data_IF_323055635151
#
_entry.id   IF_323055635151
#
_cell.length_a   1.000
_cell.length_b   1.000
_cell.length_c   1.000
_cell.angle_alpha   90.00
_cell.angle_beta   90.00
_cell.angle_gamma   90.00
#
_symmetry.space_group_name_H-M   'P 1'
#
loop_
_entity.id
_entity.type
_entity.pdbx_description
1 polymer ?
#
# COMPACT_ATOMS: atom_id res chain seq x y z
N UNK A 1 1.09 -13.72 17.49
CA UNK A 1 0.99 -14.13 16.07
C UNK A 1 1.93 -15.39 15.67
N UNK A 2 0.99 -16.89 15.02
CA UNK A 2 1.87 -18.06 15.17
C UNK A 2 2.42 -17.92 14.03
N UNK A 3 3.25 -18.57 13.63
CA UNK A 3 4.06 -18.71 11.51
C UNK A 3 2.85 -19.55 11.29
N UNK A 4 2.12 -20.16 11.40
CA UNK A 4 0.77 -20.37 10.79
C UNK A 4 0.05 -18.71 10.33
N UNK A 5 -0.56 -18.15 11.49
CA UNK A 5 -1.04 -17.21 11.14
C UNK A 5 -0.68 -16.29 10.56
N UNK A 6 0.54 -15.85 10.29
CA UNK A 6 1.38 -15.11 9.50
C UNK A 6 1.22 -15.91 8.04
N UNK A 7 1.22 -17.15 8.07
CA UNK A 7 1.28 -17.72 6.72
C UNK A 7 -0.30 -17.45 5.87
N UNK A 8 -1.31 -17.45 7.09
CA UNK A 8 -2.49 -16.96 6.75
C UNK A 8 -2.62 -15.37 6.14
N UNK A 9 -2.04 -14.96 7.00
CA UNK A 9 -2.31 -13.34 6.06
C UNK A 9 -1.13 -13.33 5.00
N UNK A 10 -0.47 -13.67 4.98
CA UNK A 10 0.39 -13.82 3.71
C UNK A 10 -0.53 -14.59 2.32
N UNK A 11 -1.42 -15.54 2.68
CA UNK A 11 -2.25 -16.52 1.76
C UNK A 11 -3.19 -14.61 0.90
N UNK A 12 -3.71 -13.93 2.46
CA UNK A 12 -5.11 -13.32 2.09
C UNK A 12 -4.63 -12.22 1.24
N UNK A 13 -3.48 -11.38 1.54
CA UNK A 13 -2.57 -10.79 0.74
C UNK A 13 -2.58 -10.96 -0.91
N UNK A 14 -1.99 -12.61 -1.12
CA UNK A 14 -1.83 -13.12 -2.63
C UNK A 14 -3.56 -12.96 -3.24
N UNK A 15 -4.08 -13.11 -2.78
CA UNK A 15 -5.13 -13.50 -2.97
C UNK A 15 -6.13 -12.03 -3.19
N UNK A 16 -5.19 -10.95 -2.44
CA UNK A 16 -6.30 -9.21 -2.65
C UNK A 16 -5.26 -8.90 -4.46
N UNK A 17 -4.19 -9.85 -3.81
CA UNK A 17 -2.73 -8.97 -4.82
C UNK A 17 -3.67 -10.00 -6.87
N UNK A 18 -4.20 -10.46 -6.70
CA UNK A 18 -4.64 -11.89 -7.60
C UNK A 18 -5.75 -12.65 -7.04
N UNK A 19 -6.89 -11.64 -7.49
CA UNK A 19 -8.04 -12.62 -7.02
C UNK A 19 -8.77 -13.74 -7.86
N UNK A 20 -8.07 -13.64 -8.66
CA UNK A 20 -7.83 -14.96 -9.78
C UNK A 20 -7.21 -16.30 -9.35
N UNK A 21 -5.75 -15.47 -8.42
CA UNK A 21 -5.21 -17.77 -7.65
C UNK A 21 -6.40 -17.95 -6.66
N UNK A 22 -6.57 -19.34 -6.82
CA UNK A 22 -7.26 -20.16 -6.26
C UNK A 22 -6.11 -20.50 -4.56
N UNK A 23 -6.56 -20.69 -3.72
CA UNK A 23 -6.27 -21.04 -2.45
C UNK A 23 -5.19 -22.99 -2.49
N UNK A 24 -6.11 -23.59 -3.50
CA UNK A 24 -5.41 -24.89 -4.12
C UNK A 24 -4.26 -24.45 -5.21
N UNK A 25 -4.19 -23.21 -5.98
CA UNK A 25 -3.17 -22.72 -6.56
C UNK A 25 -1.92 -22.47 -5.86
N UNK A 26 -2.28 -22.01 -4.27
CA UNK A 26 -0.93 -21.27 -3.54
C UNK A 26 -0.79 -22.47 -2.77
N UNK A 27 -1.45 -23.35 -2.36
CA UNK A 27 -0.93 -24.42 -1.69
C UNK A 27 0.32 -25.38 -2.54
N UNK A 28 -0.24 -25.48 -3.92
CA UNK A 28 0.23 -25.92 -5.16
C UNK A 28 1.54 -25.33 -5.26
N UNK A 29 2.00 -24.58 -4.95
CA UNK A 29 2.82 -23.64 -4.94
C UNK A 29 4.01 -24.10 -3.99
N UNK A 30 2.99 -23.66 -3.07
CA UNK A 30 3.93 -24.20 -1.23
C UNK A 30 4.45 -25.52 -1.10
N UNK A 31 3.89 -26.41 -2.25
CA UNK A 31 4.34 -27.97 -1.78
C UNK A 31 3.80 -28.86 -0.44
N UNK A 32 2.72 -28.13 0.29
CA UNK A 32 1.65 -28.20 0.80
C UNK A 32 0.59 -29.11 0.12
N UNK A 33 0.13 -30.21 1.09
CA UNK A 33 -1.13 -30.80 0.37
C UNK A 33 -2.46 -30.07 0.42
N UNK A 34 -3.53 -30.34 -0.75
CA UNK A 34 -4.78 -29.78 -0.95
C UNK A 34 -5.99 -29.51 0.45
N UNK A 35 -6.28 -28.48 0.70
CA UNK A 35 -6.82 -28.46 1.87
C UNK A 35 -5.88 -27.31 3.28
N UNK A 36 -5.05 -27.46 2.82
CA UNK A 36 -3.57 -27.36 4.03
C UNK A 36 -4.11 -26.08 5.07
N UNK A 37 -4.16 -25.31 4.36
CA UNK A 37 -5.08 -24.08 5.29
C UNK A 37 -6.17 -24.25 6.41
N UNK A 38 -7.10 -24.93 5.49
CA UNK A 38 -8.27 -25.55 6.26
C UNK A 38 -8.21 -26.06 7.05
N UNK A 39 -7.39 -27.47 6.96
CA UNK A 39 -7.18 -28.34 7.82
C UNK A 39 -6.14 -27.77 9.13
N UNK A 40 -5.32 -27.23 8.87
CA UNK A 40 -4.52 -26.99 9.85
C UNK A 40 -4.98 -25.59 10.86
N UNK A 41 -5.68 -25.18 10.53
CA UNK A 41 -6.76 -24.21 10.99
C UNK A 41 -7.30 -25.26 11.69
N UNK A 42 -8.17 -26.19 12.03
CA UNK A 42 -8.59 -26.78 13.15
C UNK A 42 -7.93 -27.33 13.42
N UNK A 43 -6.22 -28.18 13.36
CA UNK A 43 -6.09 -28.48 14.10
C UNK A 43 -5.40 -27.43 15.03
N UNK A 44 -4.96 -26.40 14.80
CA UNK A 44 -4.20 -25.31 15.54
C UNK A 44 -5.27 -24.89 16.41
N UNK A 45 -6.55 -25.10 17.08
CA UNK A 45 -7.21 -25.34 18.17
C UNK A 45 -6.87 -26.01 19.08
N UNK A 46 -6.36 -27.24 18.91
CA UNK A 46 -6.55 -28.38 19.87
C UNK A 46 -5.16 -28.53 20.35
N UNK A 47 -4.01 -28.46 19.58
CA UNK A 47 -2.48 -28.78 19.72
C UNK A 47 -1.21 -27.48 19.81
N UNK A 48 -2.04 -26.30 20.26
CA UNK A 48 -0.81 -24.76 20.70
C UNK A 48 -0.12 -25.21 19.27
N UNK A 49 1.04 -23.92 19.51
CA UNK A 49 1.93 -23.34 18.66
C UNK A 49 2.73 -24.49 17.38
N UNK A 50 2.20 -24.74 16.35
CA UNK A 50 2.75 -25.62 15.12
C UNK A 50 3.58 -25.11 14.84
N UNK A 51 4.93 -25.53 14.15
CA UNK A 51 6.16 -24.62 13.16
C UNK A 51 5.87 -25.26 12.50
N UNK A 52 6.23 -24.58 11.01
CA UNK A 52 5.66 -24.47 9.71
C UNK A 52 7.10 -25.75 9.13
N UNK A 53 6.85 -26.64 8.64
CA UNK A 53 8.05 -27.47 8.08
C UNK A 53 9.14 -26.18 7.10
N UNK A 54 10.31 -26.78 7.48
CA UNK A 54 11.18 -25.76 6.38
C UNK A 54 11.41 -25.85 4.94
N UNK A 55 10.89 -27.22 4.51
CA UNK A 55 10.55 -27.37 3.02
C UNK A 55 9.38 -26.57 2.89
N UNK A 56 8.34 -25.91 3.62
CA UNK A 56 7.69 -25.17 3.01
C UNK A 56 7.74 -24.14 2.88
N UNK A 57 8.78 -23.78 3.77
CA UNK A 57 8.76 -22.19 3.67
C UNK A 57 10.35 -21.76 2.67
N UNK A 58 11.38 -23.21 2.76
CA UNK A 58 12.04 -22.98 0.99
C UNK A 58 10.90 -23.00 0.01
N UNK A 59 9.47 -23.32 -0.16
CA UNK A 59 9.05 -23.38 -1.54
C UNK A 59 8.13 -22.20 -1.25
N UNK A 60 7.99 -21.65 -0.12
CA UNK A 60 7.33 -20.51 -0.48
C UNK A 60 8.39 -19.09 -0.78
N UNK A 61 9.57 -19.24 -0.51
CA UNK A 61 10.55 -18.44 -0.76
C UNK A 61 10.92 -18.74 -2.25
N UNK A 62 10.23 -19.97 -2.63
CA UNK A 62 11.05 -20.47 -4.24
C UNK A 62 9.68 -19.25 -5.01
N UNK A 63 8.58 -20.12 -4.39
CA UNK A 63 7.50 -19.06 -5.50
C UNK A 63 6.95 -17.79 -5.10
N UNK A 64 7.79 -16.81 -4.05
CA UNK A 64 7.45 -15.62 -3.64
C UNK A 64 8.92 -15.33 -3.04
N UNK A 65 9.55 -14.76 -4.05
CA UNK A 65 11.05 -14.51 -4.12
C UNK A 65 11.08 -13.01 -2.85
N UNK A 66 9.91 -12.45 -2.88
CA UNK A 66 9.59 -11.27 -2.33
C UNK A 66 9.39 -11.46 -0.55
N UNK A 67 8.94 -12.37 -0.07
CA UNK A 67 8.20 -12.60 0.94
C UNK A 67 9.53 -13.06 2.25
N UNK A 68 9.82 -12.45 2.87
CA UNK A 68 10.47 -12.17 4.09
C UNK A 68 10.56 -13.28 4.82
N UNK A 69 11.78 -14.47 4.49
CA UNK A 69 11.18 -16.17 5.34
C UNK A 69 10.92 -15.93 7.24
N UNK A 70 12.35 -14.66 7.33
CA UNK A 70 12.61 -14.70 9.03
C UNK A 70 10.81 -14.08 9.44
N UNK A 71 10.20 -12.90 8.77
CA UNK A 71 9.23 -12.33 9.17
C UNK A 71 8.23 -13.98 9.28
N UNK A 72 8.09 -14.74 8.41
CA UNK A 72 6.98 -15.59 8.46
C UNK A 72 7.07 -16.67 9.59
N UNK A 73 8.84 -16.82 9.85
CA UNK A 73 9.26 -17.27 11.47
C UNK A 73 9.05 -16.95 12.51
N UNK A 74 9.57 -15.54 12.59
CA UNK A 74 10.00 -14.91 13.83
C UNK A 74 8.42 -14.20 14.41
N UNK A 75 7.99 -13.08 12.94
CA UNK A 75 7.00 -12.53 12.93
C UNK A 75 7.99 -11.03 12.86
N UNK A 76 9.65 -10.74 13.33
CA UNK A 76 10.05 -9.49 13.11
C UNK A 76 10.66 -8.81 11.54
N UNK A 77 10.39 -7.67 11.59
CA UNK A 77 10.56 -6.98 10.09
C UNK A 77 9.28 -6.98 9.42
N UNK A 78 9.57 -6.98 8.42
CA UNK A 78 8.15 -6.44 7.41
C UNK A 78 7.70 -8.06 6.59
N UNK A 79 6.60 -8.28 6.41
CA UNK A 79 6.43 -9.57 5.65
C UNK A 79 7.27 -9.75 4.53
N UNK A 80 7.53 -8.50 3.96
CA UNK A 80 8.60 -8.88 2.56
C UNK A 80 10.00 -8.29 2.68
N UNK A 81 11.06 -8.85 2.35
CA UNK A 81 12.08 -8.06 2.31
C UNK A 81 12.04 -7.17 1.62
N UNK A 82 13.04 -6.33 2.32
CA UNK A 82 13.05 -4.31 1.89
C UNK A 82 13.91 -4.63 0.27
N UNK A 83 12.66 -5.06 -0.78
CA UNK A 83 12.87 -4.61 -2.19
C UNK A 83 12.78 -3.39 -2.48
N UNK A 84 14.32 -3.02 -3.05
CA UNK A 84 14.61 -1.79 -3.16
C UNK A 84 13.35 -2.01 -5.17
N UNK A 85 12.62 -0.72 -4.70
CA UNK A 85 11.87 -0.48 -5.95
C UNK A 85 12.87 -0.81 -7.23
N UNK A 86 12.24 -1.70 -8.11
CA UNK A 86 12.96 -1.99 -9.80
C UNK A 86 12.70 -1.01 -10.30
N UNK A 87 13.02 -0.36 -11.66
CA UNK A 87 12.74 0.46 -13.06
C UNK A 87 12.20 -1.32 -13.73
N UNK A 88 11.44 -1.26 -14.27
CA UNK A 88 10.85 -2.04 -15.34
C UNK A 88 10.28 -1.58 -16.68
N UNK A 89 10.82 -2.22 -17.99
CA UNK A 89 9.63 -1.81 -19.25
C UNK A 89 8.10 -2.73 -19.11
N UNK A 90 7.32 -1.91 -18.65
CA UNK A 90 5.84 -2.09 -19.02
C UNK A 90 4.97 -3.48 -17.82
N UNK A 91 6.15 -3.27 -16.95
CA UNK A 91 5.34 -4.05 -15.61
C UNK A 91 5.35 -3.72 -14.62
N UNK A 92 4.13 -3.61 -13.72
CA UNK A 92 4.44 -3.11 -12.24
C UNK A 92 3.83 -1.82 -11.89
N UNK A 93 4.48 -0.70 -11.05
CA UNK A 93 3.23 0.72 -10.98
C UNK A 93 3.78 1.69 -11.75
N UNK A 94 2.91 1.84 -12.18
CA UNK A 94 3.49 3.08 -13.58
C UNK A 94 3.55 4.31 -12.45
N UNK A 95 5.13 4.56 -13.17
CA UNK A 95 5.39 6.07 -12.95
C UNK A 95 5.08 7.11 -13.78
N UNK A 96 4.80 8.32 -13.08
CA UNK A 96 4.38 9.38 -13.97
C UNK A 96 5.24 10.49 -13.48
N UNK A 97 6.06 11.07 -14.38
CA UNK A 97 7.11 12.24 -13.97
C UNK A 97 6.46 13.11 -13.79
N UNK A 98 5.51 13.55 -12.88
CA UNK A 98 4.59 14.42 -12.75
C UNK A 98 4.66 14.87 -10.99
N UNK A 99 4.76 16.12 -10.60
CA UNK A 99 4.40 16.51 -9.03
C UNK A 99 2.96 16.35 -8.86
N UNK A 100 2.75 15.62 -7.85
CA UNK A 100 1.48 15.78 -7.18
C UNK A 100 0.56 17.49 -6.84
N UNK A 101 1.57 17.77 -6.39
CA UNK A 101 1.15 19.60 -6.20
C UNK A 101 1.00 20.30 -7.64
N UNK A 102 1.86 20.01 -8.45
CA UNK A 102 2.17 21.40 -9.60
C UNK A 102 1.44 20.52 -10.69
N UNK A 103 1.64 19.10 -10.95
CA UNK A 103 1.29 18.98 -12.49
C UNK A 103 0.33 17.90 -12.59
N UNK A 104 -0.48 17.59 -11.82
CA UNK A 104 -0.94 16.07 -11.76
C UNK A 104 -2.20 16.63 -12.40
N UNK A 105 -3.17 17.84 -12.55
CA UNK A 105 -4.23 17.78 -13.58
C UNK A 105 -3.77 17.89 -14.77
N UNK A 106 -2.86 17.82 -15.58
CA UNK A 106 -2.12 17.69 -16.68
C UNK A 106 -2.44 16.00 -17.06
N UNK A 107 -1.94 15.24 -16.24
CA UNK A 107 -2.06 13.89 -15.99
C UNK A 107 -3.71 13.38 -16.03
N UNK A 108 -4.46 14.01 -15.30
CA UNK A 108 -5.92 14.11 -15.17
C UNK A 108 -6.75 14.05 -16.63
N UNK A 109 -6.26 15.07 -17.27
CA UNK A 109 -7.18 15.97 -18.49
C UNK A 109 -6.29 15.30 -20.10
N UNK A 110 -5.22 15.05 -19.65
CA UNK A 110 -4.40 14.18 -21.12
C UNK A 110 -4.78 12.88 -20.91
N UNK A 111 -5.73 12.13 -21.19
CA UNK A 111 -5.38 10.55 -21.99
C UNK A 111 -4.47 9.78 -22.79
N UNK A 112 -3.41 10.70 -23.04
CA UNK A 112 -2.43 10.51 -23.78
C UNK A 112 -0.79 10.49 -22.91
N UNK A 113 -1.09 10.70 -21.51
CA UNK A 113 -0.01 10.71 -20.49
C UNK A 113 0.71 9.31 -20.53
N UNK A 114 1.46 9.25 -20.85
CA UNK A 114 2.17 7.55 -20.97
C UNK A 114 3.19 7.65 -19.73
N UNK A 115 3.02 6.42 -18.49
CA UNK A 115 4.38 6.03 -17.74
C UNK A 115 5.65 6.12 -18.20
N UNK A 116 6.67 7.36 -17.35
CA UNK A 116 7.93 7.41 -18.26
C UNK A 116 8.64 6.28 -18.24
N UNK A 117 8.03 5.26 -16.93
CA UNK A 117 8.87 3.90 -17.00
C UNK A 117 7.87 3.13 -15.72
N UNK A 118 7.87 2.07 -15.41
CA UNK A 118 6.97 1.03 -14.37
C UNK A 118 8.24 0.81 -13.17
N UNK A 119 7.63 1.04 -12.44
CA UNK A 119 8.15 0.45 -10.72
C UNK A 119 7.54 -0.89 -10.37
N UNK A 120 8.60 -2.44 -10.27
CA UNK A 120 8.21 -3.02 -9.98
C UNK A 120 8.52 -3.42 -8.14
N UNK A 121 7.50 -3.36 -7.17
CA UNK A 121 7.56 -3.24 -5.73
C UNK A 121 6.48 -3.99 -5.22
N UNK A 122 6.66 -4.94 -5.08
CA UNK A 122 6.35 -5.69 -4.32
C UNK A 122 4.87 -5.84 -3.39
N UNK A 123 5.36 -5.05 -2.28
CA UNK A 123 4.29 -4.33 -1.13
C UNK A 123 3.32 -3.81 -1.69
N UNK A 124 3.37 -2.88 -3.24
CA UNK A 124 2.71 -1.95 -3.93
C UNK A 124 2.08 -2.60 -5.16
N UNK A 125 2.59 -3.44 -5.76
CA UNK A 125 2.29 -3.95 -6.98
C UNK A 125 0.50 -4.30 -6.82
N UNK A 126 -0.51 -3.56 -7.34
CA UNK A 126 -1.93 -3.45 -6.87
C UNK A 126 -2.36 -2.78 -8.36
N UNK A 127 -3.28 -3.31 -8.32
CA UNK A 127 -3.77 -2.78 -9.79
C UNK A 127 -4.54 -1.33 -9.09
N UNK A 128 -4.39 -0.36 -10.13
CA UNK A 128 -5.09 0.99 -9.83
C UNK A 128 -4.04 1.88 -9.19
N UNK A 129 -2.77 1.44 -8.51
CA UNK A 129 -2.03 1.96 -8.00
C UNK A 129 -0.76 2.47 -9.25
N UNK A 130 -0.38 3.95 -8.83
CA UNK A 130 0.25 5.09 -9.89
C UNK A 130 1.68 5.57 -8.59
N UNK A 131 2.20 5.95 -9.32
CA UNK A 131 3.71 6.67 -8.39
C UNK A 131 3.86 7.86 -9.19
N UNK A 132 3.93 8.80 -8.53
CA UNK A 132 4.16 10.65 -8.68
C UNK A 132 5.31 10.86 -7.72
N UNK A 133 5.42 12.38 -8.16
CA UNK A 133 6.27 12.93 -7.05
C UNK A 133 6.09 13.72 -6.70
N UNK A 134 6.67 13.95 -5.15
CA UNK A 134 5.53 14.93 -4.59
C UNK A 134 6.89 16.19 -4.12
N UNK A 135 6.16 17.59 -3.83
CA UNK A 135 7.10 18.20 -3.31
C UNK A 135 6.38 18.88 -2.33
N UNK A 136 7.08 19.36 -1.40
CA UNK A 136 6.19 20.19 0.06
C UNK A 136 7.19 19.39 0.99
N UNK A 137 7.02 20.10 2.08
CA UNK A 137 7.63 19.55 3.35
C UNK A 137 6.33 19.34 4.63
N UNK A 138 5.26 19.71 4.02
CA UNK A 138 3.93 19.44 5.33
C UNK A 138 4.08 17.93 5.93
N UNK A 139 4.61 16.72 5.31
CA UNK A 139 4.22 15.86 5.86
C UNK A 139 5.76 14.73 6.30
N UNK A 140 6.87 15.80 6.18
CA UNK A 140 8.48 16.04 6.87
C UNK A 140 7.93 15.80 8.51
N UNK A 141 8.89 14.75 8.80
CA UNK A 141 10.39 13.87 8.01
C UNK A 141 9.45 12.45 7.83
N UNK A 142 8.12 12.34 7.86
CA UNK A 142 7.60 11.11 6.83
C UNK A 142 7.56 10.58 5.57
N UNK A 143 7.11 11.80 5.28
CA UNK A 143 7.62 12.47 3.28
C UNK A 143 7.88 13.39 3.29
N UNK A 144 8.92 13.34 2.47
CA UNK A 144 9.67 14.71 2.03
C UNK A 144 9.47 15.10 0.57
N UNK A 145 10.18 16.19 0.62
CA UNK A 145 10.11 17.23 -0.55
C UNK A 145 10.98 16.13 -1.32
N UNK A 146 10.44 15.95 -2.82
CA UNK A 146 11.10 15.40 -3.44
C UNK A 146 11.24 13.55 -3.71
N UNK A 147 10.28 12.93 -2.62
CA UNK A 147 10.10 11.65 -2.67
C UNK A 147 8.85 11.40 -3.65
N UNK A 148 8.95 10.14 -4.05
CA UNK A 148 7.91 9.41 -4.85
C UNK A 148 7.16 8.76 -3.83
N UNK A 149 5.71 8.98 -4.13
CA UNK A 149 4.54 8.32 -3.37
C UNK A 149 3.45 7.79 -4.17
N UNK A 150 3.30 6.32 -3.46
CA UNK A 150 2.46 5.02 -3.99
C UNK A 150 1.35 5.54 -3.85
N UNK A 151 0.31 5.60 -4.11
CA UNK A 151 -1.16 5.52 -4.60
C UNK A 151 -2.17 4.99 -5.22
N UNK A 152 -3.44 5.00 -4.55
CA UNK A 152 -4.41 4.02 -4.83
C UNK A 152 -5.40 5.14 -4.78
N UNK A 153 -6.36 5.23 -6.16
CA UNK A 153 -7.43 5.84 -5.90
C UNK A 153 -8.73 5.06 -5.11
N UNK A 154 -8.99 5.51 -4.68
CA UNK A 154 -10.66 5.64 -4.00
C UNK A 154 -11.88 5.82 -4.82
N UNK A 155 -12.57 5.11 -4.78
CA UNK A 155 -13.85 5.70 -5.40
C UNK A 155 -14.47 6.85 -4.90
N UNK A 156 -15.40 6.44 -3.27
CA UNK A 156 -16.33 6.98 -2.70
C UNK A 156 -15.14 7.41 -1.24
N UNK A 157 -15.67 8.62 -0.53
CA UNK A 157 -15.25 9.43 0.35
C UNK A 157 -15.89 8.42 1.52
N UNK A 158 -16.71 7.72 1.59
CA UNK A 158 -17.14 7.17 2.30
C UNK A 158 -16.49 6.32 2.88
N UNK A 159 -15.14 5.54 1.90
CA UNK A 159 -14.75 4.25 2.12
C UNK A 159 -13.28 4.82 2.67
N UNK A 160 -12.92 6.45 3.56
CA UNK A 160 -11.96 6.68 3.96
C UNK A 160 -11.94 5.90 5.17
N UNK A 161 -10.47 5.26 5.55
CA UNK A 161 -10.27 5.02 6.55
C UNK A 161 -9.49 5.96 7.54
N UNK A 162 -9.75 6.26 8.69
CA UNK A 162 -9.33 7.21 9.62
C UNK A 162 -8.03 7.03 10.31
N UNK A 163 -7.58 7.87 10.08
CA UNK A 163 -5.91 7.50 10.66
C UNK A 163 -4.80 7.19 9.96
N UNK A 164 -5.03 7.04 8.34
CA UNK A 164 -4.04 6.80 7.75
C UNK A 164 -4.02 8.51 6.26
N UNK A 165 -2.68 8.52 5.33
CA UNK A 165 -2.31 9.11 4.61
C UNK A 165 -2.63 8.88 3.18
N UNK A 166 -3.55 10.54 2.56
CA UNK A 166 -4.47 10.43 1.60
C UNK A 166 -3.64 11.81 0.81
N UNK A 167 -3.81 11.91 -0.45
CA UNK A 167 -3.49 12.43 -1.12
C UNK A 167 -4.99 13.14 -2.12
N UNK A 168 -5.42 14.21 -1.64
CA UNK A 168 -6.41 14.76 -1.89
C UNK A 168 -6.74 15.83 -3.42
N UNK A 169 -7.55 15.86 -4.16
CA UNK A 169 -7.49 16.93 -5.13
C UNK A 169 -9.43 17.51 -4.58
N UNK A 170 -9.64 18.69 -4.60
CA UNK A 170 -10.32 19.51 -4.77
C UNK A 170 -11.10 19.76 -5.87
N UNK A 171 -12.41 20.35 -5.82
CA UNK A 171 -13.35 21.33 -6.78
C UNK A 171 -12.38 22.39 -6.94
N UNK A 172 -11.97 22.80 -6.40
CA UNK A 172 -11.21 24.00 -6.19
C UNK A 172 -9.44 24.22 -6.71
N UNK A 173 -9.11 22.83 -7.69
CA UNK A 173 -8.17 22.75 -7.40
C UNK A 173 -6.77 22.35 -6.44
N UNK A 174 -7.11 23.08 -5.28
CA UNK A 174 -6.26 22.62 -4.35
C UNK A 174 -5.67 20.66 -4.30
N UNK A 175 -4.75 20.40 -3.87
CA UNK A 175 -3.86 19.55 -3.61
C UNK A 175 -3.20 19.16 -2.19
N UNK A 176 -3.25 18.37 -2.22
CA UNK A 176 -2.60 18.10 -0.48
C UNK A 176 -2.07 16.71 -0.37
N UNK A 177 -1.51 16.61 0.66
CA UNK A 177 -1.06 15.19 1.14
C UNK A 177 -1.08 15.55 2.18
N UNK A 178 -2.37 14.52 3.60
CA UNK A 178 -2.25 15.03 4.76
C UNK A 178 -2.71 13.36 5.50
N UNK A 179 -2.46 13.31 6.75
CA UNK A 179 -3.33 12.54 7.55
C UNK A 179 -4.57 12.78 7.59
N UNK A 180 -5.73 12.28 7.37
CA UNK A 180 -7.25 12.27 7.48
C UNK A 180 -7.54 11.72 8.79
N UNK A 181 -8.06 12.52 9.60
CA UNK A 181 -8.42 12.35 10.80
C UNK A 181 -10.46 12.38 11.13
N UNK A 182 -10.75 12.11 11.75
CA UNK A 182 -12.30 12.59 12.37
C UNK A 182 -12.45 14.19 12.55
N UNK A 183 -13.64 14.68 11.69
CA UNK A 183 -13.99 16.02 12.50
C UNK A 183 -15.42 15.70 13.19
N UNK A 184 -15.33 16.96 13.87
CA UNK A 184 -16.20 16.85 15.05
C UNK A 184 -17.56 16.78 14.10
N UNK A 185 -18.03 17.77 12.61
CA UNK A 185 -18.49 17.85 12.05
C UNK A 185 -19.07 16.40 11.17
N UNK A 186 -20.07 16.44 10.82
CA UNK A 186 -20.08 15.06 10.43
C UNK A 186 -19.60 14.59 8.58
N UNK A 187 -19.94 16.37 8.12
CA UNK A 187 -19.60 16.43 6.63
C UNK A 187 -18.47 16.76 6.01
N UNK A 188 -17.49 17.15 7.37
CA UNK A 188 -15.99 17.31 7.30
C UNK A 188 -15.22 16.26 7.72
N UNK A 189 -14.03 16.48 6.84
CA UNK A 189 -12.77 15.67 7.40
C UNK A 189 -11.78 16.40 7.56
N UNK A 190 -10.78 16.20 8.83
CA UNK A 190 -10.04 16.65 9.44
C UNK A 190 -8.37 16.22 8.75
N UNK A 191 -8.15 17.39 8.34
CA UNK A 191 -6.47 17.19 7.49
C UNK A 191 -5.65 17.46 8.57
N UNK A 192 -4.65 16.75 8.59
CA UNK A 192 -3.43 16.92 9.83
C UNK A 192 -2.50 16.76 9.22
N UNK A 193 -1.31 17.79 9.30
CA UNK A 193 0.14 17.50 8.77
C UNK A 193 0.68 16.51 9.57
N UNK A 194 1.83 16.01 8.77
CA UNK A 194 3.17 15.13 10.17
C UNK A 194 4.06 16.65 10.50
N UNK A 195 4.46 17.32 9.94
CA UNK A 195 5.47 18.35 10.17
C UNK A 195 4.97 19.56 10.95
N UNK A 196 5.20 19.85 12.51
CA UNK A 196 5.01 20.81 13.46
C UNK A 196 5.01 21.90 13.43
N UNK A 197 6.05 22.86 11.89
CA UNK A 197 6.38 23.73 11.97
C UNK A 197 4.96 24.57 11.76
N UNK A 198 4.92 25.86 12.80
CA UNK A 198 3.65 26.61 12.67
C UNK A 198 2.86 27.24 11.35
N UNK A 199 3.75 26.72 10.33
CA UNK A 199 3.58 27.89 8.98
C UNK A 199 2.72 26.15 8.34
N UNK A 200 2.39 25.47 9.08
CA UNK A 200 2.05 24.24 8.58
C UNK A 200 0.34 24.26 8.87
N UNK A 201 0.30 24.85 10.41
CA UNK A 201 -0.79 24.38 11.60
C UNK A 201 -1.12 23.41 12.01
N UNK A 202 -2.09 23.53 12.99
CA UNK A 202 -2.09 21.93 13.43
C UNK A 202 -3.04 20.71 12.87
N UNK A 203 -4.15 21.56 12.09
CA UNK A 203 -4.81 20.74 11.42
C UNK A 203 -5.69 22.15 10.44
N UNK A 204 -6.78 21.15 9.33
CA UNK A 204 -7.62 21.95 8.63
C UNK A 204 -8.81 20.71 8.84
N UNK A 205 -10.13 21.34 8.51
CA UNK A 205 -11.34 20.61 8.27
C UNK A 205 -11.91 21.29 6.89
N UNK A 206 -11.61 19.88 6.24
CA UNK A 206 -12.43 19.95 4.85
C UNK A 206 -13.76 19.21 4.62
N UNK A 207 -14.94 20.29 4.16
CA UNK A 207 -16.03 19.83 3.69
C UNK A 207 -15.66 18.13 2.72
N UNK A 208 -16.37 17.10 2.64
CA UNK A 208 -16.55 15.91 1.62
C UNK A 208 -16.85 16.28 0.70
N UNK A 209 -18.07 17.36 0.66
CA UNK A 209 -18.40 17.69 -0.66
C UNK A 209 -17.12 18.41 -1.76
N UNK A 210 -16.29 18.88 -1.26
CA UNK A 210 -14.68 19.76 -2.08
C UNK A 210 -14.00 18.14 -2.53
N UNK A 211 -14.23 17.79 -1.77
CA UNK A 211 -13.15 16.61 -2.63
C UNK A 211 -13.32 15.69 -4.04
N UNK A 212 -12.86 16.60 -4.75
CA UNK A 212 -12.97 16.13 -6.22
C UNK A 212 -12.31 14.49 -6.44
N UNK A 213 -11.11 14.34 -5.92
CA UNK A 213 -10.33 13.13 -6.18
C UNK A 213 -9.57 12.52 -5.02
N UNK A 214 -10.10 11.47 -4.29
CA UNK A 214 -8.93 11.01 -3.10
C UNK A 214 -8.39 9.59 -3.48
N UNK A 215 -7.04 9.77 -3.19
CA UNK A 215 -6.03 8.37 -2.96
C UNK A 215 -5.24 8.21 -2.02
N UNK A 216 -5.52 7.46 -1.54
CA UNK A 216 -4.70 6.21 -0.60
C UNK A 216 -2.93 6.36 -0.54
N UNK A 217 -2.51 7.01 0.17
CA UNK A 217 -0.58 6.50 0.34
C UNK A 217 -0.31 5.04 0.98
N UNK A 218 0.17 4.78 0.08
CA UNK A 218 0.23 3.15 0.36
C UNK A 218 1.88 3.51 1.09
N UNK A 219 2.69 3.98 0.50
CA UNK A 219 3.71 4.65 1.22
C UNK A 219 4.75 5.50 -0.01
N UNK A 220 5.98 5.84 0.73
CA UNK A 220 7.22 6.51 -0.21
C UNK A 220 8.03 6.58 -0.56
N UNK A 221 8.69 6.40 -1.46
CA UNK A 221 10.89 6.29 -1.75
C UNK A 221 10.98 7.13 -1.98
N UNK A 222 12.54 7.68 -0.85
CA UNK A 222 13.40 8.42 -1.55
C UNK A 222 13.78 8.82 -2.49
N UNK A 223 13.82 9.49 -3.57
CA UNK A 223 14.62 9.73 -4.64
C UNK A 223 16.15 9.97 -4.71
N UNK A 224 17.02 8.85 -5.23
CA UNK A 224 18.41 8.94 -5.38
C UNK A 224 18.75 9.76 -5.85
#
# INVERSE_FOLDING_TARGET
MSTFDRMCRLREWLKEQNPRITEAAIERKMGVATNYFKTRANAAIEEGEKSVREKTLNNLKAAWPEVNIEWVKTGEGSMFEDSQPVITEGKGIPFYDVDFLGGFDEMENDQTIIPTYFIDFPPYNRRGVICVNLTGDSMSPRINSGDKIFMQPIERVEDIIFGEIYAIVTLSGLRTVKWITRSPESDMIRLIPENKDPRYGDYQDLPKSEIRRIFKVLGAVRAF
#
